data_IF_600687169238
#
_entry.id   IF_600687169238
#
_cell.length_a   1.000
_cell.length_b   1.000
_cell.length_c   1.000
_cell.angle_alpha   90.00
_cell.angle_beta   90.00
_cell.angle_gamma   90.00
#
_symmetry.space_group_name_H-M   'P 1'
#
loop_
_entity.id
_entity.type
_entity.pdbx_description
1 polymer ?
#
# COMPACT_ATOMS: atom_id res chain seq x y z
N UNK A 1 -10.97 33.91 -38.24
CA UNK A 1 -9.68 33.79 -37.82
C UNK A 1 -9.50 32.25 -37.30
N UNK A 2 -10.12 31.76 -36.18
CA UNK A 2 -10.07 30.53 -34.93
C UNK A 2 -10.88 29.56 -36.07
N UNK A 3 -11.11 29.60 -37.11
CA UNK A 3 -11.56 28.44 -38.16
C UNK A 3 -10.38 28.23 -38.69
N UNK A 4 -9.41 29.04 -39.22
CA UNK A 4 -8.23 28.18 -39.74
C UNK A 4 -6.98 28.00 -38.80
N UNK A 5 -7.25 27.82 -37.95
CA UNK A 5 -6.16 27.45 -36.88
C UNK A 5 -6.80 25.72 -36.50
N UNK A 6 -8.12 25.68 -36.35
CA UNK A 6 -8.19 24.20 -36.51
C UNK A 6 -8.16 23.88 -37.73
N UNK A 7 -8.01 24.00 -38.42
CA UNK A 7 -7.29 23.11 -40.19
C UNK A 7 -5.92 23.14 -39.99
N UNK A 8 -5.28 23.62 -39.67
CA UNK A 8 -3.55 23.71 -39.29
C UNK A 8 -3.36 22.75 -38.66
N UNK A 9 -4.00 22.72 -37.32
CA UNK A 9 -3.67 21.70 -36.64
C UNK A 9 -3.86 20.22 -37.09
N UNK A 10 -4.92 19.95 -37.50
CA UNK A 10 -5.20 18.91 -38.10
C UNK A 10 -4.44 18.71 -39.20
N UNK A 11 -3.97 19.46 -40.47
CA UNK A 11 -3.06 19.14 -41.23
C UNK A 11 -1.70 18.78 -40.75
N UNK A 12 -1.53 19.01 -39.39
CA UNK A 12 -0.20 19.12 -38.18
C UNK A 12 -0.54 17.58 -38.29
N UNK A 13 -1.01 17.26 -37.76
CA UNK A 13 -1.48 15.79 -37.02
C UNK A 13 -1.23 14.48 -38.21
N UNK A 14 -2.10 14.61 -39.66
CA UNK A 14 -1.88 14.07 -40.68
C UNK A 14 -0.66 13.79 -41.15
N UNK A 15 0.15 14.62 -41.12
CA UNK A 15 1.35 14.74 -41.73
C UNK A 15 2.46 14.17 -40.49
N UNK A 16 2.26 14.47 -38.70
CA UNK A 16 2.89 13.14 -38.38
C UNK A 16 3.17 11.96 -38.74
N UNK A 17 1.32 11.29 -38.86
CA UNK A 17 0.83 10.20 -38.87
C UNK A 17 1.54 9.51 -40.15
N UNK A 18 1.63 9.67 -41.47
CA UNK A 18 2.18 9.73 -43.19
C UNK A 18 3.83 9.81 -42.28
N UNK A 19 4.76 10.35 -41.87
CA UNK A 19 5.79 10.48 -41.38
C UNK A 19 6.19 9.15 -41.00
N UNK A 20 5.32 8.46 -39.78
CA UNK A 20 5.32 7.46 -38.81
C UNK A 20 5.08 6.21 -40.18
N UNK A 21 4.52 6.21 -41.31
CA UNK A 21 4.38 5.43 -42.25
C UNK A 21 5.15 4.83 -43.24
N UNK A 22 5.98 5.84 -43.57
CA UNK A 22 7.40 5.57 -45.12
C UNK A 22 8.48 5.37 -43.93
N UNK A 23 8.57 4.03 -43.64
CA UNK A 23 9.88 3.64 -43.74
C UNK A 23 10.20 1.98 -43.97
N UNK A 24 10.16 1.41 -45.44
CA UNK A 24 10.48 0.67 -45.81
C UNK A 24 10.02 -0.71 -45.46
N UNK A 25 9.10 -1.24 -46.76
CA UNK A 25 9.03 -2.64 -46.88
C UNK A 25 10.81 -3.48 -47.84
N UNK A 26 10.98 -4.30 -47.09
CA UNK A 26 12.18 -5.45 -47.30
C UNK A 26 13.69 -5.36 -46.96
N UNK A 27 14.18 -5.53 -45.98
CA UNK A 27 15.66 -6.45 -46.22
C UNK A 27 15.48 -7.54 -45.22
N UNK A 28 16.15 -8.60 -45.49
CA UNK A 28 16.34 -10.04 -44.16
C UNK A 28 15.47 -10.30 -42.98
N UNK A 29 15.07 -11.75 -43.10
CA UNK A 29 14.40 -11.73 -41.56
C UNK A 29 16.09 -12.38 -40.54
N UNK A 30 16.37 -11.21 -40.22
CA UNK A 30 17.39 -11.49 -39.34
C UNK A 30 17.03 -10.35 -37.65
N UNK A 31 15.76 -10.37 -37.10
CA UNK A 31 14.83 -9.71 -36.50
C UNK A 31 15.77 -9.78 -35.05
N UNK A 32 16.84 -8.66 -35.35
CA UNK A 32 17.37 -8.34 -34.08
C UNK A 32 16.24 -7.03 -33.34
N UNK A 33 16.65 -7.17 -31.87
CA UNK A 33 15.72 -5.73 -31.03
C UNK A 33 16.66 -4.97 -31.23
N UNK A 34 15.77 -3.70 -32.19
CA UNK A 34 16.24 -2.58 -32.11
C UNK A 34 16.76 -1.72 -30.99
N UNK A 35 17.75 -0.60 -30.72
CA UNK A 35 18.00 -0.18 -29.79
C UNK A 35 16.82 1.24 -29.16
N UNK A 36 16.32 1.56 -30.33
CA UNK A 36 15.00 2.17 -30.61
C UNK A 36 13.86 1.64 -30.32
N UNK A 37 13.80 0.71 -30.27
CA UNK A 37 12.53 -0.34 -29.93
C UNK A 37 12.35 -0.20 -28.31
N UNK A 38 13.89 -0.69 -27.83
CA UNK A 38 14.68 -0.99 -26.41
C UNK A 38 13.71 0.50 -25.63
N UNK A 39 14.52 1.85 -26.29
CA UNK A 39 14.36 3.01 -25.57
C UNK A 39 12.65 3.68 -25.54
N UNK A 40 12.02 3.26 -26.29
CA UNK A 40 10.95 3.42 -26.64
C UNK A 40 9.60 3.05 -25.66
N UNK A 41 10.23 1.77 -25.11
CA UNK A 41 9.43 0.73 -24.11
C UNK A 41 9.96 1.52 -23.17
N UNK A 42 11.22 1.79 -22.45
CA UNK A 42 11.77 1.98 -21.14
C UNK A 42 10.93 3.68 -20.99
N UNK A 43 11.24 4.58 -22.11
CA UNK A 43 9.93 5.82 -22.15
C UNK A 43 8.63 5.41 -21.17
N UNK A 44 7.91 4.61 -22.35
CA UNK A 44 6.40 4.31 -21.36
C UNK A 44 6.73 4.03 -20.27
N UNK A 45 7.49 2.82 -19.79
CA UNK A 45 7.29 2.09 -18.19
C UNK A 45 8.08 3.45 -17.66
N UNK A 46 8.47 4.46 -17.41
CA UNK A 46 9.33 5.10 -16.40
C UNK A 46 7.72 5.71 -16.61
N UNK A 47 6.90 6.74 -17.61
CA UNK A 47 5.64 7.70 -17.30
C UNK A 47 4.57 6.57 -16.32
N UNK A 48 4.92 5.20 -17.26
CA UNK A 48 3.49 4.84 -16.04
C UNK A 48 3.71 4.60 -14.65
N UNK A 49 5.39 3.77 -14.39
CA UNK A 49 6.04 3.73 -12.93
C UNK A 49 5.42 5.18 -12.13
N UNK A 50 6.03 6.63 -12.69
CA UNK A 50 5.65 7.65 -12.60
C UNK A 50 4.07 7.73 -11.52
N UNK A 51 3.28 7.93 -12.41
CA UNK A 51 2.27 7.74 -11.95
C UNK A 51 1.55 6.70 -10.97
N UNK A 52 1.98 5.19 -11.55
CA UNK A 52 1.80 4.33 -10.21
C UNK A 52 2.65 4.60 -9.10
N UNK A 53 3.92 4.78 -8.67
CA UNK A 53 4.12 4.86 -7.61
C UNK A 53 3.85 5.86 -6.94
N UNK A 54 2.88 6.90 -6.98
CA UNK A 54 2.74 7.81 -5.40
C UNK A 54 1.20 6.73 -4.79
N UNK A 55 0.53 6.58 -6.24
CA UNK A 55 -0.82 5.57 -5.72
C UNK A 55 -0.82 4.46 -5.18
N UNK A 56 0.59 3.80 -5.30
CA UNK A 56 0.85 2.34 -4.74
C UNK A 56 1.31 3.11 -3.32
N UNK A 57 2.04 3.32 -2.77
CA UNK A 57 2.42 4.37 -1.95
C UNK A 57 1.32 4.77 -0.82
N UNK A 58 0.41 5.32 -1.53
CA UNK A 58 -0.74 5.83 -0.68
C UNK A 58 -1.52 4.21 -0.03
N UNK A 59 -1.92 3.49 -1.21
CA UNK A 59 -2.32 1.95 -0.96
C UNK A 59 -1.83 1.02 -0.01
N UNK A 60 -0.34 1.32 0.09
CA UNK A 60 -0.04 0.15 1.31
C UNK A 60 0.44 1.58 2.36
N UNK A 61 -0.18 2.63 2.86
CA UNK A 61 0.15 3.13 3.48
C UNK A 61 -1.33 2.76 4.67
N UNK A 62 -2.26 3.45 3.27
CA UNK A 62 -3.67 2.77 3.58
C UNK A 62 -3.78 1.35 4.35
N UNK A 63 -3.25 0.38 3.35
CA UNK A 63 -3.45 -0.80 4.32
C UNK A 63 -2.02 -1.32 5.70
N UNK A 64 -1.36 -0.64 5.79
CA UNK A 64 -0.34 -0.87 6.83
C UNK A 64 -1.60 0.13 8.23
N UNK A 65 -2.09 0.95 8.20
CA UNK A 65 -2.85 1.59 8.62
C UNK A 65 -4.29 0.66 9.12
N UNK A 66 -4.94 0.23 8.04
CA UNK A 66 -5.95 -0.80 8.35
C UNK A 66 -5.79 -2.26 9.39
N UNK A 67 -4.50 -2.48 8.67
CA UNK A 67 -3.64 -4.08 9.63
C UNK A 67 -3.59 -3.46 11.12
N UNK A 68 -3.32 -2.15 11.27
CA UNK A 68 -2.95 -2.21 12.70
C UNK A 68 -4.25 -1.83 13.55
N UNK A 69 -5.29 -1.12 12.87
CA UNK A 69 -6.60 -1.24 13.41
C UNK A 69 -7.24 -2.52 13.95
N UNK A 70 -7.23 -3.50 12.49
CA UNK A 70 -7.16 -4.99 12.72
C UNK A 70 -6.75 -5.64 14.12
N UNK A 71 -5.43 -5.37 13.89
CA UNK A 71 -4.14 -6.22 14.66
C UNK A 71 -4.84 -5.62 16.53
N UNK A 72 -4.80 -4.36 16.45
CA UNK A 72 -5.36 -3.59 18.21
C UNK A 72 -6.54 -4.56 18.15
N UNK A 73 -7.58 -4.33 17.00
CA UNK A 73 -8.71 -5.12 17.57
C UNK A 73 -8.67 -6.57 18.09
N UNK A 74 -7.88 -7.45 17.30
CA UNK A 74 -7.46 -8.71 17.86
C UNK A 74 -6.85 -8.98 19.46
N UNK A 75 -5.97 -8.28 19.47
CA UNK A 75 -5.55 -7.79 20.94
C UNK A 75 -6.46 -7.60 22.17
N UNK A 76 -7.66 -6.28 21.97
CA UNK A 76 -7.86 -6.17 22.29
C UNK A 76 -9.12 -7.12 23.08
N UNK A 77 -9.74 -8.04 21.89
CA UNK A 77 -10.40 -9.34 22.62
C UNK A 77 -9.86 -10.55 22.91
N UNK A 78 -8.84 -10.42 22.33
CA UNK A 78 -7.84 -11.69 23.18
C UNK A 78 -7.44 -11.07 24.72
N UNK A 79 -7.20 -10.24 24.67
CA UNK A 79 -6.85 -9.37 26.50
C UNK A 79 -8.17 -9.69 27.41
N UNK A 80 -9.32 -9.10 26.44
CA UNK A 80 -10.12 -9.33 27.88
C UNK A 80 -10.92 -10.63 27.30
N UNK A 81 -10.63 -11.25 26.72
CA UNK A 81 -10.97 -12.82 27.18
C UNK A 81 -10.27 -13.56 28.13
N UNK A 82 -9.00 -13.65 27.91
CA UNK A 82 -7.74 -13.94 29.38
C UNK A 82 -8.23 -13.20 30.68
N UNK A 83 -8.72 -11.96 30.52
CA UNK A 83 -8.92 -11.34 32.30
C UNK A 83 -9.83 -11.74 32.47
N UNK A 84 -10.49 -12.48 31.87
CA UNK A 84 -11.90 -12.92 32.36
C UNK A 84 -12.14 -14.41 32.55
N UNK A 85 -11.52 -15.19 31.86
CA UNK A 85 -10.81 -16.29 32.12
C UNK A 85 -9.86 -16.71 33.63
N UNK A 86 -9.15 -15.74 33.97
CA UNK A 86 -8.16 -16.01 34.58
C UNK A 86 -8.58 -15.02 36.09
N UNK A 87 -9.76 -14.33 35.28
CA UNK A 87 -9.84 -13.67 36.70
C UNK A 87 -9.27 -12.68 37.01
N UNK A 88 -8.23 -12.04 36.32
CA UNK A 88 -6.87 -11.26 37.14
C UNK A 88 -6.99 -9.72 36.21
N UNK A 89 -6.94 -8.39 36.67
CA UNK A 89 -7.62 -7.13 36.58
C UNK A 89 -5.79 -6.55 35.97
N UNK A 90 -5.10 -7.43 35.67
CA UNK A 90 -3.43 -6.76 35.41
C UNK A 90 -3.78 -7.09 33.55
N UNK A 91 -3.31 -6.31 32.76
CA UNK A 91 -3.05 -6.81 31.15
C UNK A 91 -1.73 -7.56 31.05
N UNK A 92 -2.16 -8.74 30.45
CA UNK A 92 -1.04 -9.27 29.98
C UNK A 92 -0.33 -9.03 29.12
N UNK A 93 0.95 -9.39 28.92
CA UNK A 93 1.71 -8.96 27.61
C UNK A 93 1.24 -9.54 26.49
N UNK A 94 1.44 -9.20 25.37
CA UNK A 94 1.09 -10.06 23.91
C UNK A 94 1.96 -10.94 23.71
N UNK A 95 3.07 -11.64 24.00
CA UNK A 95 3.57 -12.67 24.35
C UNK A 95 3.08 -13.66 24.85
N UNK A 96 2.32 -13.33 26.45
CA UNK A 96 1.76 -14.40 27.54
C UNK A 96 0.90 -14.73 26.97
N UNK A 97 -0.33 -13.51 25.48
CA UNK A 97 -1.11 -14.02 24.97
C UNK A 97 -1.00 -15.21 24.10
N UNK A 98 -0.14 -14.83 23.37
CA UNK A 98 0.66 -15.96 22.43
C UNK A 98 0.41 -17.05 22.84
N UNK A 99 1.34 -17.39 23.57
CA UNK A 99 1.62 -18.09 24.88
C UNK A 99 1.12 -19.33 25.14
N UNK A 100 -0.25 -18.21 25.72
CA UNK A 100 -1.15 -19.06 26.16
C UNK A 100 -2.44 -19.68 25.34
N UNK A 101 -2.12 -19.51 24.03
CA UNK A 101 -3.13 -19.27 22.84
C UNK A 101 -4.41 -18.87 22.86
N UNK A 102 -4.62 -17.66 22.96
CA UNK A 102 -5.04 -16.51 23.51
C UNK A 102 -5.12 -15.53 21.52
N UNK A 103 -4.06 -15.20 21.23
CA UNK A 103 -3.64 -14.99 19.88
C UNK A 103 -3.07 -16.23 19.10
N UNK A 104 -3.17 -16.59 17.99
CA UNK A 104 -3.32 -17.56 17.47
C UNK A 104 -2.33 -17.62 16.55
N UNK A 105 -1.31 -16.03 16.33
CA UNK A 105 -0.21 -15.60 15.55
C UNK A 105 0.75 -14.60 16.55
N UNK A 106 1.85 -14.16 16.15
CA UNK A 106 2.52 -13.41 17.08
C UNK A 106 2.40 -11.98 16.63
N UNK A 107 1.29 -11.13 16.98
CA UNK A 107 1.00 -9.86 15.88
C UNK A 107 2.24 -9.03 16.44
N UNK A 108 2.89 -8.77 15.35
CA UNK A 108 3.65 -7.44 15.50
C UNK A 108 3.44 -6.32 14.59
N UNK A 109 3.69 -5.80 15.02
CA UNK A 109 3.56 -3.95 14.07
C UNK A 109 4.70 -4.29 12.54
N UNK A 110 4.42 -3.32 11.47
CA UNK A 110 4.84 -3.53 10.55
C UNK A 110 6.88 -2.87 10.44
N UNK A 111 6.85 -2.64 11.79
CA UNK A 111 8.19 -2.82 11.84
C UNK A 111 9.32 -3.52 13.05
N UNK A 112 8.25 -4.72 13.35
CA UNK A 112 8.54 -5.73 13.84
C UNK A 112 8.93 -5.27 15.28
N UNK A 113 8.17 -4.80 15.94
CA UNK A 113 7.79 -4.04 17.51
C UNK A 113 6.95 -4.91 17.99
N UNK A 114 6.91 -4.78 19.22
CA UNK A 114 5.60 -5.64 19.67
C UNK A 114 4.33 -4.82 20.27
N UNK A 115 3.03 -5.00 20.05
CA UNK A 115 2.29 -3.95 20.92
C UNK A 115 2.28 -3.59 22.13
N UNK A 116 2.09 -2.67 22.28
CA UNK A 116 1.76 -2.51 23.94
C UNK A 116 0.47 -2.29 24.65
N UNK A 117 0.22 -3.48 25.52
CA UNK A 117 -1.42 -3.17 26.37
C UNK A 117 -0.84 -2.69 27.36
N UNK A 118 -2.17 -0.96 27.44
CA UNK A 118 -2.01 -0.30 28.52
C UNK A 118 -3.83 -0.10 29.55
N UNK A 119 -3.58 0.44 30.31
CA UNK A 119 -4.99 0.64 30.77
C UNK A 119 -5.34 2.13 30.58
N UNK A 120 -6.10 2.40 29.99
CA UNK A 120 -6.57 4.13 30.30
C UNK A 120 -7.87 4.21 31.38
N UNK A 121 -7.88 5.03 32.29
CA UNK A 121 -9.61 5.25 33.08
C UNK A 121 -10.29 5.85 32.55
N UNK A 122 -11.25 5.33 31.24
CA UNK A 122 -12.37 6.04 30.95
C UNK A 122 -12.82 7.00 31.86
N UNK A 123 -12.56 8.53 31.69
CA UNK A 123 -12.81 9.82 32.44
C UNK A 123 -14.34 10.09 32.44
N UNK A 124 -14.63 9.49 34.15
CA UNK A 124 -16.43 9.87 34.54
C UNK A 124 -16.66 7.87 34.66
N UNK A 125 -16.12 7.38 34.73
CA UNK A 125 -16.84 5.89 35.28
C UNK A 125 -15.65 4.99 35.99
N UNK A 126 -15.24 3.85 36.70
CA UNK A 126 -14.59 2.97 37.37
C UNK A 126 -14.36 2.01 36.66
N UNK A 127 -14.40 2.25 34.86
CA UNK A 127 -14.26 0.78 34.09
C UNK A 127 -13.10 0.96 33.37
N UNK A 128 -12.36 -0.17 33.65
CA UNK A 128 -11.20 -0.09 32.86
C UNK A 128 -11.08 -0.17 31.64
N UNK A 129 -10.28 0.70 30.50
CA UNK A 129 -10.70 0.31 29.21
C UNK A 129 -9.24 -0.18 28.79
N UNK A 130 -9.00 -1.32 28.24
CA UNK A 130 -7.84 -2.14 26.85
C UNK A 130 -7.48 -1.17 26.28
N UNK A 131 -6.17 -0.37 26.19
CA UNK A 131 -5.87 0.09 25.34
C UNK A 131 -5.12 -0.05 24.78
N UNK A 132 -4.37 -0.84 23.16
CA UNK A 132 -3.25 -1.22 22.70
C UNK A 132 -2.85 0.06 22.04
N UNK A 133 -1.70 0.32 22.50
CA UNK A 133 -1.46 1.23 21.88
C UNK A 133 0.12 0.50 20.91
N UNK A 134 0.52 1.00 19.62
CA UNK A 134 1.17 0.62 18.57
C UNK A 134 2.65 1.70 19.48
N UNK A 135 3.55 0.73 19.48
CA UNK A 135 5.01 1.88 19.89
C UNK A 135 5.10 2.76 18.52
N UNK A 136 5.19 3.73 19.39
CA UNK A 136 5.50 5.12 18.23
C UNK A 136 6.39 4.32 17.12
N UNK A 137 6.47 5.28 15.93
CA UNK A 137 7.36 5.01 14.89
C UNK A 137 8.80 4.79 14.83
#
# INVERSE_FOLDING_TARGET
MLTYCREYLTKLENQFVKYISIRRLQQSKQGGFTLVELMVVVAVIAILAAIAMPQFMSAADKAKNAKQVADIQIIRNATQLYMIDKSIDTPPTVEKLYQEGYLTEHVKTTKGKEYVISYEQVTGNSGKSVVVTAPET
#
